data_IF_480639064507
#
_entry.id   IF_480639064507
#
_cell.length_a   1.000
_cell.length_b   1.000
_cell.length_c   1.000
_cell.angle_alpha   90.00
_cell.angle_beta   90.00
_cell.angle_gamma   90.00
#
_symmetry.space_group_name_H-M   'P 1'
#
loop_
_entity.id
_entity.type
_entity.pdbx_description
1 polymer ?
#
# COMPACT_ATOMS: atom_id res chain seq x y z
N UNK A 1 34.58 -8.04 -44.98
CA UNK A 1 35.13 -6.54 -44.57
C UNK A 1 35.01 -5.26 -45.40
N UNK A 2 34.46 -4.31 -45.08
CA UNK A 2 33.79 -2.72 -45.55
C UNK A 2 34.45 -2.04 -44.39
N UNK A 3 35.11 -1.48 -44.15
CA UNK A 3 35.69 -0.64 -43.16
C UNK A 3 34.37 0.96 -43.55
N UNK A 4 34.09 2.00 -43.16
CA UNK A 4 34.05 3.45 -43.13
C UNK A 4 34.38 4.07 -41.82
N UNK A 5 35.13 4.65 -42.46
CA UNK A 5 36.46 5.73 -41.03
C UNK A 5 35.42 6.89 -41.45
N UNK A 6 35.32 7.80 -40.60
CA UNK A 6 34.94 8.69 -40.43
C UNK A 6 35.36 9.69 -38.92
N UNK A 7 36.62 9.98 -39.19
CA UNK A 7 36.94 10.89 -37.71
C UNK A 7 36.10 12.52 -37.99
N UNK A 8 35.69 13.29 -37.04
CA UNK A 8 36.15 14.58 -36.53
C UNK A 8 34.69 14.98 -35.54
N UNK A 9 35.72 16.17 -35.12
CA UNK A 9 35.89 17.35 -34.26
C UNK A 9 34.23 17.93 -33.35
N UNK A 10 34.64 17.84 -32.16
CA UNK A 10 33.44 17.96 -30.93
C UNK A 10 33.38 19.62 -31.33
N UNK A 11 31.88 19.66 -30.27
CA UNK A 11 32.01 21.27 -29.73
C UNK A 11 31.04 20.69 -28.56
N UNK A 12 32.21 21.04 -27.79
CA UNK A 12 31.13 21.76 -26.53
C UNK A 12 30.25 22.72 -26.53
N UNK A 13 29.09 22.18 -25.93
CA UNK A 13 28.06 23.37 -25.67
C UNK A 13 27.79 23.15 -23.93
N UNK A 14 28.79 24.54 -23.50
CA UNK A 14 28.14 24.97 -21.55
C UNK A 14 27.24 25.00 -21.67
N UNK A 15 25.91 24.75 -21.09
CA UNK A 15 24.60 24.99 -20.77
C UNK A 15 24.85 25.66 -19.45
N UNK A 16 24.19 26.51 -18.89
CA UNK A 16 23.91 27.76 -18.05
C UNK A 16 23.24 26.55 -16.90
N UNK A 17 24.23 26.68 -16.03
CA UNK A 17 23.09 26.59 -14.52
C UNK A 17 22.86 27.54 -13.87
N UNK A 18 21.16 27.54 -13.75
CA UNK A 18 20.44 28.64 -13.61
C UNK A 18 20.32 27.91 -12.11
N UNK A 19 20.45 28.60 -11.10
CA UNK A 19 20.35 28.67 -9.59
C UNK A 19 18.72 29.12 -9.44
N UNK A 20 18.21 27.84 -9.04
CA UNK A 20 16.91 27.93 -8.62
C UNK A 20 16.97 28.02 -6.93
N UNK A 21 16.34 29.37 -6.24
CA UNK A 21 16.57 29.79 -4.83
C UNK A 21 15.31 28.99 -4.57
N UNK A 22 15.32 28.12 -3.78
CA UNK A 22 14.63 27.69 -2.65
C UNK A 22 14.26 28.86 -1.48
N UNK A 23 13.04 29.15 -1.66
CA UNK A 23 12.67 30.25 -0.56
C UNK A 23 11.48 29.19 0.13
N UNK A 24 12.17 29.41 1.56
CA UNK A 24 11.14 28.04 2.46
C UNK A 24 10.24 28.39 2.85
N UNK A 25 8.49 28.45 3.02
CA UNK A 25 7.63 28.66 3.63
C UNK A 25 7.58 28.56 4.87
N UNK A 26 7.88 29.98 5.55
CA UNK A 26 7.09 29.93 6.93
C UNK A 26 5.94 29.31 7.66
N UNK A 27 6.24 29.04 8.58
CA UNK A 27 5.31 28.27 9.02
C UNK A 27 4.39 29.57 10.17
N UNK A 28 3.38 29.98 9.42
CA UNK A 28 2.30 30.77 10.26
C UNK A 28 1.58 30.33 10.96
N UNK A 29 1.59 30.62 12.29
CA UNK A 29 0.67 30.19 13.25
C UNK A 29 -1.05 30.50 13.44
N UNK A 30 -1.78 30.10 12.63
CA UNK A 30 -3.53 30.32 12.75
C UNK A 30 -3.63 29.18 14.06
N UNK A 31 -4.15 30.58 15.23
CA UNK A 31 -4.96 30.47 16.25
C UNK A 31 -6.36 29.94 15.59
N UNK A 32 -7.08 29.09 16.09
CA UNK A 32 -8.32 28.88 15.80
C UNK A 32 -9.13 28.35 16.83
N UNK A 33 -9.80 29.32 17.56
CA UNK A 33 -10.53 28.76 18.65
C UNK A 33 -11.36 27.23 18.41
N UNK A 34 -12.15 27.13 19.77
CA UNK A 34 -12.60 25.78 20.68
C UNK A 34 -11.95 24.72 20.82
N UNK A 35 -11.38 24.56 21.71
CA UNK A 35 -10.78 23.46 22.36
C UNK A 35 -12.19 22.01 22.27
N UNK A 36 -11.57 21.14 22.03
CA UNK A 36 -12.07 19.73 22.23
C UNK A 36 -10.88 19.59 23.60
N UNK A 37 -11.56 19.19 24.89
CA UNK A 37 -10.50 19.04 25.93
C UNK A 37 -9.79 17.03 25.37
N UNK A 38 -8.73 17.88 25.48
CA UNK A 38 -7.84 16.41 25.49
C UNK A 38 -7.16 15.69 26.61
N UNK A 39 -8.37 14.68 27.20
CA UNK A 39 -7.89 14.45 28.18
C UNK A 39 -6.86 13.26 27.50
N UNK A 40 -5.81 13.68 28.26
CA UNK A 40 -4.26 12.96 28.03
C UNK A 40 -4.72 12.16 29.26
N UNK A 41 -4.94 10.86 29.18
CA UNK A 41 -4.74 10.11 30.10
C UNK A 41 -3.77 9.01 29.91
N UNK A 42 -2.79 9.20 29.93
CA UNK A 42 -1.60 8.04 29.95
C UNK A 42 -2.07 6.74 30.87
N UNK A 43 -2.57 5.76 30.61
CA UNK A 43 -2.83 4.33 31.49
C UNK A 43 -2.31 3.07 30.56
N UNK A 44 -1.59 2.69 31.15
CA UNK A 44 -1.26 1.34 30.56
C UNK A 44 -2.05 0.63 30.01
N UNK A 45 -2.44 -0.40 29.34
CA UNK A 45 -3.67 -1.49 28.89
C UNK A 45 -3.98 -2.12 30.38
N UNK A 46 -4.11 -1.59 31.31
CA UNK A 46 -5.11 -2.88 32.27
C UNK A 46 -6.69 -3.22 31.48
N UNK A 47 -6.57 -4.63 31.61
CA UNK A 47 -7.61 -5.17 31.11
C UNK A 47 -8.72 -5.22 31.97
N UNK A 48 -9.71 -3.66 31.92
CA UNK A 48 -10.76 -3.41 32.80
C UNK A 48 -12.24 -4.00 32.09
N UNK A 49 -12.78 -5.13 32.34
CA UNK A 49 -13.10 -6.25 31.78
C UNK A 49 -14.87 -5.10 31.95
N UNK A 50 -15.29 -4.41 31.06
CA UNK A 50 -16.54 -4.31 31.21
C UNK A 50 -17.04 -4.85 29.91
N UNK A 51 -18.40 -5.37 30.53
CA UNK A 51 -18.73 -6.46 29.96
C UNK A 51 -20.33 -5.87 29.28
N UNK A 52 -19.81 -5.29 27.61
CA UNK A 52 -20.55 -5.06 27.18
C UNK A 52 -20.52 -6.20 25.88
N UNK A 53 -21.25 -6.75 25.31
CA UNK A 53 -21.52 -7.90 24.35
C UNK A 53 -20.76 -6.99 22.94
N UNK A 54 -19.42 -7.03 22.90
CA UNK A 54 -18.94 -6.50 21.73
C UNK A 54 -18.48 -8.51 20.98
N UNK A 55 -19.32 -9.01 20.18
CA UNK A 55 -18.81 -9.93 19.58
C UNK A 55 -17.43 -10.00 19.98
N UNK A 56 -16.54 -10.62 19.89
CA UNK A 56 -15.04 -11.16 19.91
C UNK A 56 -14.93 -11.04 18.48
N UNK A 57 -14.62 -9.91 18.13
CA UNK A 57 -14.08 -9.33 16.73
C UNK A 57 -12.86 -10.36 16.66
N UNK A 58 -12.77 -10.99 15.05
CA UNK A 58 -11.98 -11.72 14.76
C UNK A 58 -10.65 -10.61 14.86
N UNK A 59 -9.62 -10.57 14.79
CA UNK A 59 -8.41 -10.14 14.94
C UNK A 59 -7.98 -9.49 13.29
N UNK A 60 -7.93 -8.58 13.13
CA UNK A 60 -7.55 -8.04 11.62
C UNK A 60 -6.82 -8.95 11.06
N UNK A 61 -7.30 -9.12 10.07
CA UNK A 61 -6.84 -10.00 8.80
C UNK A 61 -6.88 -11.40 8.55
N UNK A 62 -8.02 -11.79 9.73
CA UNK A 62 -8.82 -13.00 9.69
C UNK A 62 -10.12 -13.00 9.44
N UNK A 63 -10.62 -14.39 9.36
CA UNK A 63 -12.12 -14.48 8.55
C UNK A 63 -12.39 -15.89 9.05
N UNK A 64 -13.62 -16.34 9.62
CA UNK A 64 -14.02 -18.02 9.65
C UNK A 64 -15.65 -17.88 8.83
N UNK A 65 -15.81 -19.28 8.92
CA UNK A 65 -17.06 -19.66 8.02
C UNK A 65 -17.83 -18.72 8.60
N UNK A 66 -18.42 -18.00 9.47
CA UNK A 66 -19.44 -17.26 10.00
C UNK A 66 -19.11 -15.81 9.45
N UNK A 67 -17.77 -15.19 9.59
CA UNK A 67 -17.63 -14.08 9.97
C UNK A 67 -16.67 -13.97 8.48
N UNK A 68 -16.62 -12.77 7.39
CA UNK A 68 -16.17 -12.34 6.33
C UNK A 68 -15.14 -11.53 6.89
N UNK A 69 -14.00 -11.33 5.74
CA UNK A 69 -12.87 -10.57 6.32
C UNK A 69 -13.92 -8.78 6.27
N UNK A 70 -13.70 -8.08 7.23
CA UNK A 70 -13.67 -6.62 7.24
C UNK A 70 -13.85 -5.67 6.26
N UNK A 71 -12.65 -6.38 5.22
CA UNK A 71 -12.28 -5.05 4.39
C UNK A 71 -13.17 -5.79 3.20
N UNK A 72 -13.85 -6.68 3.18
CA UNK A 72 -14.54 -7.04 1.72
C UNK A 72 -13.38 -8.35 0.95
N UNK A 73 -12.04 -8.87 1.36
CA UNK A 73 -11.30 -9.67 0.64
C UNK A 73 -11.69 -10.59 1.30
N UNK A 74 -10.77 -11.54 0.09
CA UNK A 74 -11.21 -13.30 0.17
C UNK A 74 -10.71 -13.86 1.85
N UNK A 75 -12.12 -14.64 1.72
CA UNK A 75 -11.47 -15.34 3.01
C UNK A 75 -11.26 -17.07 2.95
N UNK A 76 -9.95 -17.06 2.90
CA UNK A 76 -9.13 -18.41 2.20
C UNK A 76 -9.27 -19.44 3.30
N UNK A 77 -9.40 -20.28 2.67
CA UNK A 77 -9.87 -22.09 4.19
C UNK A 77 -9.10 -22.03 5.23
N UNK A 78 -7.90 -21.41 4.89
CA UNK A 78 -6.81 -21.26 6.13
C UNK A 78 -7.01 -19.68 7.17
N UNK A 79 -8.46 -19.23 7.52
CA UNK A 79 -8.99 -18.41 8.26
C UNK A 79 -8.47 -16.99 7.91
N UNK A 80 -7.68 -16.51 6.78
CA UNK A 80 -6.98 -15.46 6.38
C UNK A 80 -7.56 -14.93 5.24
N UNK A 81 -7.22 -13.24 5.67
CA UNK A 81 -7.54 -12.57 4.95
C UNK A 81 -6.96 -12.14 3.65
N UNK A 82 -6.93 -12.07 1.88
CA UNK A 82 -6.08 -11.42 1.44
C UNK A 82 -7.10 -11.17 -0.47
N UNK A 83 -6.10 -11.41 -1.31
CA UNK A 83 -6.51 -11.43 -2.07
C UNK A 83 -6.09 -12.18 -3.29
N UNK A 84 -4.75 -12.60 -3.17
CA UNK A 84 -3.93 -13.64 -3.95
C UNK A 84 -4.58 -15.17 -4.29
N UNK A 85 -3.66 -16.34 -5.63
CA UNK A 85 -4.79 -16.91 -5.45
C UNK A 85 -4.75 -17.94 -4.34
N UNK A 86 -3.88 -18.08 -3.53
CA UNK A 86 -4.40 -18.71 -1.87
C UNK A 86 -5.03 -18.35 -1.20
N UNK A 87 -5.75 -17.16 -1.54
CA UNK A 87 -6.97 -16.57 -0.65
C UNK A 87 -8.02 -16.92 -1.18
N UNK A 88 -8.22 -16.69 -2.43
CA UNK A 88 -9.62 -16.44 -3.32
C UNK A 88 -9.27 -17.76 -4.20
N UNK A 89 -8.71 -18.82 -4.25
CA UNK A 89 -8.43 -19.93 -4.82
C UNK A 89 -9.16 -21.15 -4.10
N UNK A 90 -9.27 -22.25 -4.54
CA UNK A 90 -10.07 -23.37 -3.95
C UNK A 90 -10.04 -23.23 -2.85
N UNK A 91 -11.25 -23.57 -2.13
CA UNK A 91 -11.46 -23.15 -0.64
C UNK A 91 -11.91 -22.22 0.18
N UNK A 92 -11.61 -20.86 -0.79
CA UNK A 92 -12.34 -19.89 -0.18
C UNK A 92 -13.81 -19.53 0.22
N UNK A 93 -14.56 -19.08 1.24
CA UNK A 93 -14.84 -19.78 1.72
C UNK A 93 -15.95 -17.81 1.73
N UNK A 94 -15.33 -16.79 1.51
CA UNK A 94 -16.23 -15.95 1.32
C UNK A 94 -15.75 -14.61 0.69
N UNK A 95 -16.34 -14.46 -0.16
CA UNK A 95 -15.79 -12.75 -1.03
C UNK A 95 -14.78 -13.38 -2.74
N UNK A 96 -14.56 -14.43 -2.73
CA UNK A 96 -13.81 -15.51 -3.46
C UNK A 96 -13.57 -14.99 -4.95
N UNK A 97 -14.57 -13.77 -5.36
CA UNK A 97 -14.55 -12.88 -6.84
C UNK A 97 -13.18 -11.66 -6.26
N UNK A 98 -13.33 -11.21 -5.27
CA UNK A 98 -12.63 -9.64 -4.47
C UNK A 98 -11.25 -9.80 -5.41
N UNK A 99 -10.75 -8.45 -5.56
CA UNK A 99 -9.87 -8.00 -5.96
C UNK A 99 -9.05 -6.66 -5.05
N UNK A 100 -7.98 -6.85 -5.22
CA UNK A 100 -7.08 -5.71 -4.89
C UNK A 100 -7.82 -4.42 -5.53
N UNK A 101 -7.09 -3.40 -4.38
CA UNK A 101 -6.70 -2.23 -5.35
C UNK A 101 -5.84 -1.52 -6.45
N UNK A 102 -4.70 -2.48 -6.46
CA UNK A 102 -3.46 -2.70 -7.44
C UNK A 102 -2.81 -3.71 -7.45
N UNK A 103 -1.94 -4.03 -8.35
CA UNK A 103 -1.18 -5.10 -8.30
C UNK A 103 -1.79 -6.26 -9.55
N UNK A 104 -1.03 -7.22 -9.27
CA UNK A 104 -1.69 -8.69 -10.46
C UNK A 104 -3.08 -8.92 -9.86
N UNK A 105 -3.27 -8.86 -8.69
CA UNK A 105 -4.82 -9.40 -8.16
C UNK A 105 -6.08 -8.34 -8.40
N UNK A 106 -5.71 -7.18 -8.49
CA UNK A 106 -6.44 -6.25 -9.24
C UNK A 106 -7.46 -6.03 -10.22
N UNK A 107 -8.80 -5.22 -9.72
CA UNK A 107 -9.22 -5.58 -11.31
C UNK A 107 -8.47 -5.04 -12.78
N UNK A 108 -8.85 -5.85 -13.62
CA UNK A 108 -8.19 -5.48 -14.89
C UNK A 108 -8.62 -4.09 -15.44
N UNK A 109 -7.41 -3.77 -15.79
CA UNK A 109 -7.19 -2.21 -16.41
C UNK A 109 -7.21 -1.20 -15.04
N UNK A 110 -7.20 -1.81 -14.14
CA UNK A 110 -7.33 -0.63 -12.74
C UNK A 110 -6.35 -1.43 -11.85
N UNK A 111 -4.73 -2.10 -11.83
CA UNK A 111 -4.02 -2.62 -11.38
C UNK A 111 -2.93 -1.47 -10.74
N UNK A 112 -3.18 -0.24 -11.49
CA UNK A 112 -2.28 1.02 -10.84
C UNK A 112 -2.98 1.77 -10.03
N UNK A 113 -2.05 2.22 -8.95
CA UNK A 113 -2.26 2.88 -8.15
C UNK A 113 -2.56 4.38 -9.21
N UNK A 114 -3.43 4.93 -8.35
CA UNK A 114 -4.00 6.63 -8.55
C UNK A 114 -2.53 7.39 -8.34
N UNK A 115 -2.10 8.56 -8.66
CA UNK A 115 -1.25 9.35 -8.77
C UNK A 115 0.32 9.17 -8.45
N UNK A 116 0.53 7.72 -9.56
CA UNK A 116 1.72 6.74 -9.67
C UNK A 116 1.82 6.37 -8.11
N UNK A 117 1.99 6.43 -7.11
CA UNK A 117 2.36 5.49 -5.81
C UNK A 117 2.20 4.25 -5.82
N UNK A 118 3.08 3.75 -4.92
CA UNK A 118 3.78 2.24 -5.12
C UNK A 118 2.38 1.59 -4.60
N UNK A 119 2.20 0.29 -5.14
CA UNK A 119 1.33 -1.05 -4.55
C UNK A 119 1.75 -1.47 -3.96
N UNK A 120 1.64 -2.19 -2.42
CA UNK A 120 2.04 -2.90 -1.63
C UNK A 120 1.46 -4.39 -1.70
N UNK A 121 2.80 -5.21 -0.92
CA UNK A 121 2.44 -6.47 -1.09
C UNK A 121 0.67 -7.15 -0.64
N UNK A 122 0.15 -6.19 -0.40
CA UNK A 122 -1.12 -6.67 0.32
C UNK A 122 -2.30 -6.41 -0.91
N UNK A 123 -1.73 -5.21 -2.08
CA UNK A 123 -2.80 -4.84 -3.06
C UNK A 123 -3.32 -3.83 -2.67
N UNK A 124 -2.80 -3.07 -1.81
CA UNK A 124 -3.19 -1.50 -1.29
C UNK A 124 -2.65 0.00 -1.91
N UNK A 125 -2.81 0.83 -2.14
CA UNK A 125 -1.56 2.02 -2.70
C UNK A 125 -2.06 2.54 -1.26
N UNK A 126 -0.34 3.28 -1.65
CA UNK A 126 0.36 3.97 -0.61
C UNK A 126 1.96 4.73 -0.99
N UNK A 127 2.52 5.61 -0.21
CA UNK A 127 3.98 6.18 -0.77
C UNK A 127 4.78 6.24 0.26
N UNK A 128 4.56 5.08 1.36
CA UNK A 128 5.55 4.93 2.78
C UNK A 128 6.24 3.84 2.32
N UNK A 129 7.55 3.24 3.29
CA UNK A 129 8.20 2.39 2.71
C UNK A 129 7.40 1.02 3.22
N UNK A 130 6.41 0.98 3.54
CA UNK A 130 5.17 -0.68 3.72
C UNK A 130 4.62 -0.58 2.42
N UNK A 131 4.28 0.15 1.67
CA UNK A 131 4.09 0.01 0.53
C UNK A 131 4.93 -0.12 -0.51
N UNK A 132 5.86 0.22 -0.66
CA UNK A 132 7.17 0.71 -1.49
C UNK A 132 8.40 -0.07 -1.43
N UNK A 133 8.94 -1.32 -0.10
CA UNK A 133 9.87 -1.81 -0.36
C UNK A 133 9.52 -2.99 0.59
N UNK A 134 9.27 -4.19 -0.37
CA UNK A 134 8.63 -5.37 0.01
C UNK A 134 9.35 -6.30 -1.25
N UNK A 135 9.70 -7.41 -0.68
CA UNK A 135 9.40 -8.81 -1.31
C UNK A 135 8.76 -9.80 -0.71
N UNK A 136 8.38 -11.03 -1.43
CA UNK A 136 7.61 -11.86 -1.79
C UNK A 136 7.52 -13.21 -2.19
N UNK A 137 8.48 -14.04 -0.98
CA UNK A 137 8.79 -15.09 -1.79
C UNK A 137 8.15 -16.25 -2.29
N UNK A 138 6.67 -15.79 -1.16
CA UNK A 138 5.43 -16.96 -1.53
C UNK A 138 4.31 -17.40 -2.70
N UNK A 139 5.09 -15.94 -3.53
CA UNK A 139 4.13 -15.57 -4.25
C UNK A 139 4.37 -14.70 -5.38
N UNK A 140 5.11 -16.21 -6.62
CA UNK A 140 5.74 -15.65 -7.34
C UNK A 140 5.23 -14.81 -8.38
N UNK A 141 3.75 -14.61 -8.53
CA UNK A 141 2.78 -14.05 -9.53
C UNK A 141 3.24 -12.02 -8.96
N UNK A 142 3.72 -11.62 -7.32
CA UNK A 142 3.56 -10.59 -7.06
C UNK A 142 5.12 -10.64 -6.27
N UNK A 143 6.02 -11.19 -6.47
CA UNK A 143 7.35 -11.20 -5.99
C UNK A 143 8.22 -9.80 -5.56
N UNK A 144 7.89 -8.99 -5.76
CA UNK A 144 8.57 -7.49 -5.15
C UNK A 144 7.78 -6.24 -5.71
N UNK A 145 7.56 -5.78 -4.85
CA UNK A 145 7.31 -4.65 -5.19
C UNK A 145 7.68 -3.74 -6.66
N UNK A 146 6.51 -3.94 -7.63
CA UNK A 146 6.67 -3.01 -8.85
C UNK A 146 6.03 -1.73 -8.93
N UNK A 147 6.18 -0.70 -9.52
CA UNK A 147 5.14 0.39 -10.19
C UNK A 147 4.34 -0.12 -11.98
N UNK A 148 4.88 -1.26 -12.49
CA UNK A 148 4.09 -1.36 -13.59
C UNK A 148 2.93 -1.53 -13.62
N UNK A 149 1.99 -2.31 -12.58
CA UNK A 149 0.84 -2.03 -11.71
C UNK A 149 0.60 -0.88 -11.70
#
# INVERSE_FOLDING_TARGET
MMGFSFTALGVLTASLLSSVQASSPTHGNLRGPRGYSLDVERASPEFSSNSSLHSRALPIGTCDASTPCANGACCSKDNLCGYSAKFCGTGCQHNCDAKSECGPYGKSGHQKCPLNVCCSKFGFCGSTDEFCIWDNKDDPVYPACDTQW
#
